data_IF_208153284126
#
_entry.id   IF_208153284126
#
_cell.length_a   1.000
_cell.length_b   1.000
_cell.length_c   1.000
_cell.angle_alpha   90.00
_cell.angle_beta   90.00
_cell.angle_gamma   90.00
#
_symmetry.space_group_name_H-M   'P 1'
#
loop_
_entity.id
_entity.type
_entity.pdbx_description
1 polymer ?
#
# COMPACT_ATOMS: atom_id res chain seq x y z
N UNK A 1 -5.43 40.40 -29.83
CA UNK A 1 -4.78 39.46 -29.05
C UNK A 1 -5.95 38.57 -28.41
N UNK A 2 -6.50 38.02 -29.01
CA UNK A 2 -7.64 36.65 -28.82
C UNK A 2 -7.15 35.90 -27.59
N UNK A 3 -7.22 36.22 -26.60
CA UNK A 3 -7.09 35.17 -24.79
C UNK A 3 -7.83 33.97 -25.40
N UNK A 4 -7.30 32.76 -25.07
CA UNK A 4 -7.76 31.11 -25.71
C UNK A 4 -8.82 31.36 -24.45
N UNK A 5 -10.31 31.31 -24.80
CA UNK A 5 -11.66 30.90 -24.01
C UNK A 5 -11.57 29.85 -23.57
N UNK A 6 -10.91 29.71 -21.97
CA UNK A 6 -11.28 28.18 -21.67
C UNK A 6 -12.22 27.62 -22.17
N UNK A 7 -12.29 26.20 -22.02
CA UNK A 7 -13.43 25.34 -21.95
C UNK A 7 -14.25 25.21 -21.07
N UNK A 8 -15.20 25.90 -21.21
CA UNK A 8 -16.48 25.01 -20.09
C UNK A 8 -16.96 24.04 -20.59
N UNK A 9 -17.60 23.44 -19.64
CA UNK A 9 -18.27 21.69 -19.30
C UNK A 9 -19.68 21.96 -18.85
N UNK A 10 -20.46 21.65 -19.60
CA UNK A 10 -21.92 21.27 -18.65
C UNK A 10 -22.33 19.72 -17.95
N UNK A 11 -23.22 20.37 -17.65
CA UNK A 11 -23.34 19.27 -15.90
C UNK A 11 -24.52 18.26 -17.11
N UNK A 12 -23.41 17.04 -16.30
CA UNK A 12 -23.71 15.57 -17.15
C UNK A 12 -22.51 15.47 -18.60
N UNK A 13 -21.97 16.18 -18.71
CA UNK A 13 -20.87 16.09 -19.73
C UNK A 13 -20.02 15.01 -19.42
N UNK A 14 -19.68 14.25 -20.39
CA UNK A 14 -18.74 13.24 -20.06
C UNK A 14 -17.01 13.56 -20.59
N UNK A 15 -16.28 13.81 -19.94
CA UNK A 15 -15.16 14.76 -19.38
C UNK A 15 -13.62 14.08 -19.22
N UNK A 16 -12.65 14.35 -20.17
CA UNK A 16 -11.05 13.55 -19.32
C UNK A 16 -10.65 14.25 -18.20
N UNK A 17 -10.42 13.73 -16.88
CA UNK A 17 -9.67 14.31 -15.94
C UNK A 17 -8.37 13.65 -15.12
N UNK A 18 -7.07 14.15 -15.16
CA UNK A 18 -6.61 13.96 -14.37
C UNK A 18 -6.29 13.70 -12.79
N UNK A 19 -6.07 12.51 -12.53
CA UNK A 19 -5.91 12.47 -11.22
C UNK A 19 -4.71 11.89 -10.95
N UNK A 20 -3.73 12.38 -10.34
CA UNK A 20 -2.18 12.37 -10.43
C UNK A 20 -1.44 12.51 -11.51
N UNK A 21 -0.40 11.23 -12.34
CA UNK A 21 0.21 12.02 -13.47
C UNK A 21 -0.79 10.89 -14.47
N UNK A 22 -2.19 9.93 -14.05
CA UNK A 22 -2.84 9.89 -15.07
C UNK A 22 -4.35 10.03 -15.71
N UNK A 23 -4.84 10.23 -16.84
CA UNK A 23 -6.19 11.06 -16.92
C UNK A 23 -7.25 9.48 -16.89
N UNK A 24 -7.64 9.60 -16.49
CA UNK A 24 -9.56 8.83 -16.33
C UNK A 24 -10.98 9.65 -17.08
N UNK A 25 -11.43 8.57 -17.52
CA UNK A 25 -12.74 9.30 -17.61
C UNK A 25 -13.88 9.54 -16.90
N UNK A 26 -14.51 10.74 -16.64
CA UNK A 26 -15.12 11.05 -15.69
C UNK A 26 -16.66 11.88 -16.21
N UNK A 27 -17.40 11.97 -15.46
CA UNK A 27 -18.69 13.08 -15.73
C UNK A 27 -18.65 13.92 -14.80
N UNK A 28 -19.15 15.49 -15.02
CA UNK A 28 -19.61 16.36 -14.54
C UNK A 28 -20.93 16.45 -13.90
N UNK A 29 -21.28 16.30 -12.44
CA UNK A 29 -21.81 15.96 -12.01
C UNK A 29 -22.53 17.41 -11.32
N UNK A 30 -22.41 18.20 -11.33
CA UNK A 30 -22.86 19.84 -10.46
C UNK A 30 -22.59 21.01 -11.17
N UNK A 31 -23.26 21.94 -11.26
CA UNK A 31 -22.76 23.61 -12.13
C UNK A 31 -21.16 23.70 -11.67
N UNK A 32 -20.71 24.44 -12.00
CA UNK A 32 -18.96 25.17 -11.48
C UNK A 32 -19.31 25.69 -10.72
N UNK A 33 -18.08 26.16 -9.59
CA UNK A 33 -18.20 27.02 -8.44
C UNK A 33 -17.38 27.94 -8.58
N UNK A 34 -17.29 29.22 -9.18
CA UNK A 34 -16.07 30.43 -9.02
C UNK A 34 -15.50 30.41 -7.76
N UNK A 35 -14.27 30.11 -7.56
CA UNK A 35 -12.99 30.60 -6.68
C UNK A 35 -12.92 32.10 -7.18
N UNK A 36 -12.61 32.97 -6.05
CA UNK A 36 -12.10 33.94 -6.44
C UNK A 36 -10.90 34.13 -5.50
N UNK A 37 -9.82 35.28 -5.60
CA UNK A 37 -8.26 34.89 -4.77
C UNK A 37 -8.36 34.13 -3.93
N UNK A 38 -9.24 34.88 -2.42
CA UNK A 38 -9.18 34.78 -1.22
C UNK A 38 -10.02 33.03 -0.86
N UNK A 39 -10.57 32.36 -1.74
CA UNK A 39 -11.48 31.52 -1.38
C UNK A 39 -10.77 29.96 -2.54
N UNK A 40 -9.70 30.29 -2.92
CA UNK A 40 -9.05 29.47 -3.77
C UNK A 40 -8.15 28.68 -2.84
N UNK A 41 -7.97 27.13 -3.13
CA UNK A 41 -6.88 25.95 -2.78
C UNK A 41 -5.55 27.05 -3.29
N UNK A 42 -4.71 27.05 -2.30
CA UNK A 42 -3.39 27.59 -2.68
C UNK A 42 -2.35 27.15 -3.62
N UNK A 43 -2.86 25.50 -3.66
CA UNK A 43 -1.67 25.09 -4.61
C UNK A 43 -2.49 25.30 -6.80
N UNK A 44 -4.20 25.67 -6.38
CA UNK A 44 -4.18 25.51 -7.59
C UNK A 44 -5.32 26.91 -8.48
N UNK A 45 -5.36 27.92 -7.26
CA UNK A 45 -5.63 29.45 -7.91
C UNK A 45 -6.88 29.33 -8.25
N UNK A 46 -7.38 30.77 -8.20
CA UNK A 46 -8.96 31.52 -8.47
C UNK A 46 -9.30 30.23 -9.91
N UNK A 47 -10.32 30.36 -10.25
CA UNK A 47 -10.93 30.17 -11.63
C UNK A 47 -12.54 29.13 -11.38
N UNK A 48 -12.68 28.75 -12.36
CA UNK A 48 -14.05 27.81 -12.59
C UNK A 48 -13.08 26.63 -11.70
N UNK A 49 -14.47 25.67 -10.75
CA UNK A 49 -14.22 24.56 -10.43
C UNK A 49 -15.71 23.58 -10.67
N UNK A 50 -15.17 22.46 -11.06
CA UNK A 50 -16.01 21.23 -11.60
C UNK A 50 -16.53 20.03 -10.43
N UNK A 51 -17.74 19.84 -10.32
CA UNK A 51 -17.74 18.15 -9.53
C UNK A 51 -17.80 17.29 -10.20
N UNK A 52 -16.62 16.68 -10.33
CA UNK A 52 -16.77 15.76 -11.15
C UNK A 52 -16.21 13.93 -10.19
N UNK A 53 -17.30 13.56 -11.29
CA UNK A 53 -17.20 11.73 -10.91
C UNK A 53 -16.40 10.83 -11.64
N UNK A 54 -15.56 9.76 -10.83
CA UNK A 54 -14.93 9.37 -11.99
C UNK A 54 -15.33 8.11 -12.64
N UNK A 55 -15.26 7.25 -13.74
CA UNK A 55 -15.91 6.37 -14.14
C UNK A 55 -15.29 4.84 -13.19
N UNK A 56 -15.80 4.16 -12.71
CA UNK A 56 -15.97 3.32 -11.85
C UNK A 56 -15.37 3.17 -10.79
N UNK A 57 -15.27 4.56 -10.22
CA UNK A 57 -14.65 4.42 -8.77
C UNK A 57 -16.08 5.15 -7.85
N UNK A 58 -15.52 4.67 -6.73
CA UNK A 58 -16.72 5.18 -5.55
C UNK A 58 -17.06 6.53 -5.60
N UNK A 59 -17.86 6.92 -4.76
CA UNK A 59 -18.69 8.51 -4.65
C UNK A 59 -17.82 8.79 -3.49
N UNK A 60 -16.95 8.23 -2.80
CA UNK A 60 -16.27 8.60 -1.76
C UNK A 60 -15.29 9.66 -2.32
N UNK A 61 -14.69 9.67 -3.86
CA UNK A 61 -13.31 10.26 -4.29
C UNK A 61 -14.21 10.80 -5.69
N UNK A 62 -14.94 11.43 -5.44
CA UNK A 62 -15.95 12.54 -6.26
C UNK A 62 -15.51 13.67 -5.60
N UNK A 63 -14.50 15.05 -6.67
CA UNK A 63 -13.77 15.95 -5.92
C UNK A 63 -13.98 17.22 -6.57
N UNK A 64 -13.98 18.39 -6.19
CA UNK A 64 -13.97 19.72 -6.68
C UNK A 64 -12.39 19.96 -7.79
N UNK A 65 -12.72 20.09 -8.81
CA UNK A 65 -11.49 20.42 -9.88
C UNK A 65 -11.40 21.29 -10.58
N UNK A 66 -10.25 22.23 -10.81
CA UNK A 66 -10.05 22.98 -11.36
C UNK A 66 -10.02 22.79 -13.14
N UNK A 67 -10.16 24.29 -13.73
CA UNK A 67 -10.28 23.97 -15.41
C UNK A 67 -9.07 23.10 -16.03
N UNK A 68 -8.07 23.06 -15.25
CA UNK A 68 -6.80 23.09 -15.62
C UNK A 68 -6.70 21.23 -15.64
N UNK A 69 -7.75 20.45 -14.63
CA UNK A 69 -7.51 18.78 -14.76
C UNK A 69 -8.77 18.43 -15.78
N UNK A 70 -9.12 19.56 -16.28
CA UNK A 70 -10.31 19.12 -17.32
C UNK A 70 -9.79 18.84 -18.60
N UNK A 71 -9.79 18.17 -19.77
CA UNK A 71 -10.05 17.57 -21.15
C UNK A 71 -11.30 17.25 -21.58
N UNK A 72 -11.49 18.02 -22.91
CA UNK A 72 -12.73 17.72 -23.78
C UNK A 72 -12.91 16.33 -24.07
N UNK A 73 -13.39 15.48 -23.97
CA UNK A 73 -13.31 14.43 -24.83
C UNK A 73 -13.25 13.83 -26.46
N UNK A 74 -12.37 14.04 -26.73
CA UNK A 74 -11.61 14.07 -28.19
C UNK A 74 -10.92 13.01 -28.62
N UNK A 75 -10.54 12.68 -29.56
CA UNK A 75 -9.86 11.78 -30.54
C UNK A 75 -8.40 12.26 -29.66
N UNK A 76 -8.09 13.48 -29.80
CA UNK A 76 -6.47 13.69 -29.24
C UNK A 76 -6.43 13.40 -28.04
N UNK A 77 -6.79 14.02 -26.91
CA UNK A 77 -6.85 13.56 -25.44
C UNK A 77 -6.94 12.45 -25.20
N UNK A 78 -8.31 11.42 -26.12
CA UNK A 78 -8.15 10.03 -25.58
C UNK A 78 -6.88 9.56 -25.97
N UNK A 79 -5.88 9.53 -27.47
CA UNK A 79 -4.34 9.50 -27.68
C UNK A 79 -3.66 9.77 -26.31
N UNK A 80 -3.34 10.89 -25.77
CA UNK A 80 -2.93 10.97 -24.46
C UNK A 80 -3.06 10.16 -23.77
N UNK A 81 -4.75 9.90 -23.20
CA UNK A 81 -5.13 9.08 -21.96
C UNK A 81 -4.22 8.00 -22.59
N UNK A 82 -4.46 7.36 -23.50
CA UNK A 82 -3.87 5.70 -23.60
C UNK A 82 -2.18 6.01 -23.68
N UNK A 83 -1.48 6.92 -24.08
CA UNK A 83 0.16 7.43 -24.23
C UNK A 83 0.66 6.88 -22.49
N UNK A 84 0.22 7.63 -21.89
CA UNK A 84 0.19 8.07 -20.36
C UNK A 84 0.05 6.84 -19.69
N UNK A 85 -0.87 5.98 -20.24
CA UNK A 85 -1.52 4.40 -19.41
C UNK A 85 -0.33 3.35 -19.82
N UNK A 86 0.15 3.54 -21.11
CA UNK A 86 1.46 2.91 -21.39
C UNK A 86 2.45 2.52 -21.11
N UNK A 87 3.08 3.97 -20.97
CA UNK A 87 4.49 4.53 -20.18
C UNK A 87 4.38 4.18 -18.83
N UNK A 88 2.91 3.92 -17.98
CA UNK A 88 3.35 3.34 -16.98
C UNK A 88 2.99 2.23 -16.06
N UNK A 89 2.65 1.84 -17.39
CA UNK A 89 3.08 -0.65 -17.03
C UNK A 89 4.34 -0.96 -17.40
N UNK A 90 5.39 -0.07 -17.26
CA UNK A 90 6.71 -0.77 -17.68
C UNK A 90 7.59 0.00 -16.28
N UNK A 91 7.83 -1.01 -15.19
CA UNK A 91 8.29 -0.58 -14.09
C UNK A 91 9.88 0.14 -14.14
N UNK A 92 10.56 0.87 -13.37
CA UNK A 92 11.54 0.67 -12.69
C UNK A 92 12.50 1.91 -12.79
N UNK A 93 12.43 2.63 -12.33
CA UNK A 93 13.98 3.63 -11.53
C UNK A 93 14.83 4.26 -12.20
N UNK A 94 14.87 5.94 -11.98
CA UNK A 94 15.91 6.20 -11.87
C UNK A 94 16.20 7.74 -12.59
N UNK A 95 15.84 8.75 -12.01
CA UNK A 95 16.77 10.48 -12.25
C UNK A 95 16.25 10.80 -13.48
N UNK A 96 15.55 12.24 -13.50
CA UNK A 96 15.72 13.31 -13.64
C UNK A 96 17.27 13.94 -13.91
N UNK A 97 17.80 14.84 -14.55
CA UNK A 97 17.50 16.10 -14.64
C UNK A 97 17.05 16.79 -16.26
N UNK A 98 16.45 17.38 -16.32
CA UNK A 98 16.39 18.56 -17.44
C UNK A 98 17.32 19.54 -17.91
N UNK A 99 17.06 19.53 -19.40
CA UNK A 99 17.99 20.87 -20.39
C UNK A 99 18.44 20.45 -21.40
N UNK A 100 18.32 20.65 -22.45
CA UNK A 100 19.39 20.62 -23.58
C UNK A 100 18.74 20.78 -25.13
N UNK A 101 18.83 21.84 -25.76
CA UNK A 101 18.43 22.11 -27.29
C UNK A 101 19.28 21.40 -28.61
N UNK A 102 18.70 20.96 -29.39
CA UNK A 102 18.98 20.95 -30.84
C UNK A 102 19.76 19.80 -31.25
N UNK A 103 19.49 19.62 -32.54
CA UNK A 103 20.78 19.06 -33.73
C UNK A 103 20.07 17.98 -34.54
N UNK A 104 19.97 18.05 -35.64
CA UNK A 104 19.96 17.54 -36.84
C UNK A 104 20.42 15.97 -37.53
N UNK A 105 19.59 15.25 -38.32
CA UNK A 105 20.00 14.05 -39.26
C UNK A 105 21.06 13.94 -39.96
N UNK A 106 21.47 13.01 -40.51
CA UNK A 106 20.85 12.54 -41.57
C UNK A 106 20.99 11.20 -42.02
N UNK A 107 20.86 9.88 -42.66
CA UNK A 107 21.22 9.17 -43.24
C UNK A 107 21.06 7.68 -42.93
N UNK A 108 20.42 6.44 -43.39
CA UNK A 108 19.48 6.21 -44.41
C UNK A 108 19.52 4.90 -45.29
N UNK A 109 19.15 4.45 -46.42
CA UNK A 109 18.86 3.16 -46.81
C UNK A 109 18.61 2.02 -45.98
N UNK A 110 17.75 1.11 -46.22
CA UNK A 110 17.16 0.84 -47.43
C UNK A 110 16.50 -0.26 -47.93
N UNK A 111 15.54 -0.66 -48.86
CA UNK A 111 15.39 -2.07 -49.09
C UNK A 111 14.60 -3.53 -48.54
N UNK A 112 14.06 -4.19 -48.57
CA UNK A 112 12.88 -4.65 -49.40
C UNK A 112 11.93 -5.88 -49.05
N UNK A 113 10.64 -5.39 -49.32
CA UNK A 113 10.06 -6.03 -50.29
C UNK A 113 8.71 -7.29 -50.02
N UNK A 114 8.19 -6.62 -50.19
CA UNK A 114 6.50 -7.24 -49.83
C UNK A 114 6.17 -8.76 -50.58
N UNK A 115 5.36 -9.73 -50.55
CA UNK A 115 4.27 -10.19 -50.79
C UNK A 115 4.10 -11.64 -50.07
N UNK A 116 2.45 -12.14 -50.33
CA UNK A 116 1.37 -11.94 -50.60
C UNK A 116 0.11 -12.38 -49.97
N UNK A 117 -0.68 -12.06 -50.50
CA UNK A 117 -2.25 -12.46 -49.79
C UNK A 117 -2.78 -14.22 -50.60
N UNK A 118 -3.76 -14.13 -49.93
CA UNK A 118 -4.80 -15.66 -50.63
C UNK A 118 -4.55 -16.70 -49.83
N UNK A 119 -5.68 -17.30 -49.33
CA UNK A 119 -7.11 -17.50 -49.28
C UNK A 119 -7.62 -19.03 -49.44
N UNK A 120 -9.15 -18.62 -48.95
CA UNK A 120 -10.28 -19.52 -48.81
C UNK A 120 -10.60 -20.61 -47.47
N UNK A 121 -11.03 -20.73 -46.94
CA UNK A 121 -12.70 -20.82 -47.30
C UNK A 121 -13.29 -22.17 -46.94
N UNK A 122 -14.23 -22.41 -46.27
CA UNK A 122 -15.36 -23.40 -46.72
C UNK A 122 -15.93 -23.71 -45.07
N UNK A 123 -17.51 -23.21 -44.68
CA UNK A 123 -18.67 -23.84 -44.81
C UNK A 123 -18.76 -24.66 -43.47
N UNK A 124 -20.12 -25.08 -42.68
CA UNK A 124 -21.20 -23.92 -42.87
C UNK A 124 -21.88 -24.67 -41.40
N UNK A 125 -23.12 -24.46 -41.29
CA UNK A 125 -24.56 -23.69 -41.81
C UNK A 125 -25.35 -23.41 -40.53
N UNK A 126 -26.21 -22.33 -40.83
CA UNK A 126 -27.30 -22.19 -41.65
C UNK A 126 -28.54 -22.38 -39.91
N UNK A 127 -29.33 -21.48 -39.53
CA UNK A 127 -30.58 -21.02 -40.61
C UNK A 127 -31.37 -20.10 -39.07
N UNK A 128 -32.06 -19.20 -39.06
CA UNK A 128 -33.55 -18.96 -39.16
C UNK A 128 -33.50 -17.50 -38.84
N UNK A 129 -34.09 -16.42 -39.77
CA UNK A 129 -34.59 -15.06 -39.29
C UNK A 129 -36.31 -15.04 -38.81
N UNK A 130 -36.85 -14.29 -37.86
CA UNK A 130 -38.13 -13.84 -37.57
C UNK A 130 -38.75 -13.76 -36.54
N UNK A 131 -38.85 -12.68 -36.16
CA UNK A 131 -39.75 -12.88 -34.80
C UNK A 131 -39.68 -11.61 -33.62
N UNK A 132 -40.20 -10.33 -34.02
CA UNK A 132 -40.67 -9.51 -32.89
C UNK A 132 -41.08 -9.87 -31.81
N UNK A 133 -40.34 -9.07 -30.36
CA UNK A 133 -41.36 -8.76 -29.15
C UNK A 133 -40.67 -8.97 -27.62
N UNK A 134 -40.33 -8.29 -26.55
CA UNK A 134 -40.74 -8.37 -25.87
C UNK A 134 -39.60 -9.20 -24.34
N UNK A 135 -39.53 -8.51 -23.54
CA UNK A 135 -38.95 -9.13 -22.49
C UNK A 135 -37.75 -9.67 -22.49
N UNK A 136 -36.42 -9.00 -22.29
CA UNK A 136 -34.83 -8.96 -21.91
C UNK A 136 -34.79 -9.26 -20.09
N UNK A 137 -35.49 -10.44 -19.66
CA UNK A 137 -35.27 -10.51 -18.58
C UNK A 137 -33.83 -10.48 -18.00
N UNK A 138 -33.45 -9.65 -17.30
CA UNK A 138 -32.58 -9.09 -16.30
C UNK A 138 -31.45 -10.18 -16.20
N UNK A 139 -30.01 -10.64 -16.70
CA UNK A 139 -29.04 -11.38 -16.58
C UNK A 139 -28.57 -10.97 -15.66
N UNK A 140 -28.61 -10.64 -14.48
CA UNK A 140 -27.81 -10.66 -13.34
C UNK A 140 -26.12 -10.99 -13.93
N UNK A 141 -25.50 -10.37 -14.23
CA UNK A 141 -24.23 -10.63 -14.46
C UNK A 141 -23.64 -10.54 -13.38
N UNK A 142 -23.24 -12.04 -12.45
CA UNK A 142 -23.16 -11.94 -11.11
C UNK A 142 -21.21 -11.89 -11.67
N UNK A 143 -21.12 -10.70 -11.56
CA UNK A 143 -19.83 -9.44 -11.67
C UNK A 143 -19.46 -10.16 -10.58
N UNK A 144 -18.66 -11.67 -10.88
CA UNK A 144 -17.45 -12.02 -10.12
C UNK A 144 -16.44 -11.58 -9.13
N UNK A 145 -17.60 -11.84 -7.78
CA UNK A 145 -16.81 -12.00 -6.23
C UNK A 145 -15.86 -12.54 -5.97
N UNK A 146 -15.60 -13.63 -7.02
CA UNK A 146 -13.90 -14.13 -6.69
C UNK A 146 -12.73 -13.64 -7.16
N UNK A 147 -12.98 -12.31 -7.30
CA UNK A 147 -11.45 -11.30 -7.73
C UNK A 147 -11.35 -10.34 -5.88
N UNK A 148 -12.01 -10.34 -4.91
CA UNK A 148 -11.81 -9.96 -3.33
C UNK A 148 -10.99 -10.53 -2.83
N UNK A 149 -9.63 -10.09 -3.20
CA UNK A 149 -8.28 -10.60 -2.15
C UNK A 149 -8.67 -10.24 -0.68
N UNK A 150 -8.61 -11.33 -0.12
CA UNK A 150 -9.11 -11.68 0.93
C UNK A 150 -8.15 -10.92 2.03
N UNK A 151 -8.79 -9.66 2.22
CA UNK A 151 -8.72 -9.00 3.33
C UNK A 151 -8.20 -9.43 4.87
N UNK A 152 -6.93 -9.68 5.23
CA UNK A 152 -6.36 -9.67 6.84
C UNK A 152 -7.34 -8.42 7.89
N UNK A 153 -8.54 -8.76 8.29
CA UNK A 153 -9.17 -7.94 9.08
C UNK A 153 -8.42 -8.35 10.74
N UNK A 154 -7.71 -7.99 11.47
CA UNK A 154 -7.07 -7.80 12.79
C UNK A 154 -7.95 -7.17 13.81
N UNK A 155 -8.78 -7.46 14.97
CA UNK A 155 -9.02 -6.44 15.98
C UNK A 155 -8.12 -6.45 16.95
N UNK A 156 -7.53 -5.60 16.80
CA UNK A 156 -6.57 -4.91 17.68
C UNK A 156 -6.66 -4.61 18.97
N UNK A 157 -7.01 -5.19 20.67
CA UNK A 157 -7.93 -5.12 21.80
C UNK A 157 -7.59 -3.26 21.98
N UNK A 158 -8.46 -2.68 22.70
CA UNK A 158 -8.32 -1.30 22.67
C UNK A 158 -7.37 -0.85 23.73
N UNK A 159 -6.77 -1.97 25.11
CA UNK A 159 -5.93 -1.53 25.59
C UNK A 159 -3.98 -1.90 24.58
N UNK A 160 -3.86 -2.24 23.94
CA UNK A 160 -3.09 -2.68 22.92
C UNK A 160 -2.78 -1.29 22.11
N UNK A 161 -3.78 -0.57 21.40
CA UNK A 161 -3.94 0.69 20.92
C UNK A 161 -3.57 2.11 21.57
N UNK A 162 -4.06 1.75 22.95
CA UNK A 162 -3.32 2.61 23.86
C UNK A 162 -1.74 2.82 24.19
N UNK A 163 -1.60 1.10 24.18
CA UNK A 163 0.18 1.29 24.26
C UNK A 163 1.12 1.92 22.88
N UNK A 164 0.02 1.75 21.38
CA UNK A 164 0.82 1.93 20.54
C UNK A 164 0.95 3.62 20.47
N UNK A 165 -0.17 4.40 20.56
CA UNK A 165 -0.13 5.49 20.73
C UNK A 165 0.88 6.34 21.58
N UNK A 166 0.85 5.50 23.10
CA UNK A 166 1.60 6.22 23.51
C UNK A 166 3.09 5.80 23.46
N UNK A 167 3.43 4.61 22.56
CA UNK A 167 5.07 4.48 21.87
C UNK A 167 4.99 5.51 20.77
N UNK A 168 3.98 5.84 19.95
CA UNK A 168 4.51 6.95 19.12
C UNK A 168 4.73 7.80 19.75
N UNK A 169 4.14 8.42 20.68
CA UNK A 169 4.18 10.02 21.47
C UNK A 169 5.68 9.96 22.03
N UNK A 170 5.90 8.77 22.99
CA UNK A 170 7.09 8.42 23.45
C UNK A 170 8.20 8.77 22.58
N UNK A 171 8.34 8.12 21.42
CA UNK A 171 9.65 8.07 20.35
C UNK A 171 9.45 9.39 19.61
N UNK A 172 8.22 9.89 18.85
CA UNK A 172 8.30 11.28 18.18
C UNK A 172 8.30 12.19 18.59
N UNK A 173 7.55 12.33 19.74
CA UNK A 173 7.55 13.52 20.46
C UNK A 173 8.10 13.92 22.17
N UNK A 174 8.17 12.91 22.38
CA UNK A 174 9.10 13.31 23.89
C UNK A 174 10.61 12.44 23.69
N UNK A 175 11.08 12.03 22.41
CA UNK A 175 12.32 11.85 22.24
C UNK A 175 12.86 10.97 23.09
N UNK A 176 12.65 10.31 23.71
CA UNK A 176 12.37 8.98 24.23
C UNK A 176 12.84 7.66 23.56
N UNK A 177 13.20 6.34 23.60
CA UNK A 177 13.87 5.46 22.79
C UNK A 177 13.70 4.01 23.43
N UNK A 178 13.35 2.99 22.93
CA UNK A 178 13.00 1.93 23.51
C UNK A 178 14.90 0.95 23.87
N UNK A 179 14.60 1.46 25.11
CA UNK A 179 15.99 0.65 25.74
C UNK A 179 15.96 0.15 27.42
N UNK A 180 16.95 -0.71 27.49
CA UNK A 180 18.08 -0.98 26.69
C UNK A 180 17.73 -2.15 25.69
N UNK A 181 18.49 -2.43 24.71
CA UNK A 181 19.10 -3.20 23.72
C UNK A 181 20.25 -3.84 24.08
N UNK A 182 19.90 -5.72 24.26
CA UNK A 182 18.70 -6.48 23.59
C UNK A 182 17.54 -6.22 24.62
N UNK A 183 16.58 -6.31 24.05
CA UNK A 183 15.50 -6.46 25.17
C UNK A 183 15.38 -7.75 25.52
N UNK A 184 14.35 -7.71 26.72
CA UNK A 184 14.17 -8.96 27.17
C UNK A 184 12.55 -8.86 27.74
N UNK A 185 11.87 -9.78 27.43
CA UNK A 185 12.04 -10.79 26.41
C UNK A 185 12.57 -9.86 24.96
N UNK A 186 13.10 -10.93 24.24
CA UNK A 186 12.99 -10.64 22.88
C UNK A 186 11.94 -10.77 21.81
N UNK A 187 11.20 -10.68 20.97
CA UNK A 187 10.50 -11.03 19.80
C UNK A 187 11.02 -12.51 19.99
N UNK A 188 12.02 -13.27 18.98
CA UNK A 188 12.04 -14.31 19.12
C UNK A 188 11.65 -15.29 20.54
N UNK A 189 11.82 -14.87 21.87
CA UNK A 189 11.48 -15.93 23.06
C UNK A 189 9.95 -15.50 23.31
N UNK A 190 9.57 -14.17 22.93
CA UNK A 190 8.34 -14.14 23.21
C UNK A 190 7.40 -14.90 22.26
N UNK A 191 8.14 -15.06 21.17
CA UNK A 191 6.95 -15.88 20.17
C UNK A 191 6.57 -17.18 20.60
N UNK A 192 8.50 -17.82 21.02
CA UNK A 192 8.20 -19.06 21.26
C UNK A 192 7.54 -19.21 22.80
N UNK A 193 8.33 -18.53 23.82
CA UNK A 193 6.69 -18.23 25.09
C UNK A 193 5.37 -18.66 24.57
N UNK A 194 4.67 -17.74 23.84
CA UNK A 194 3.46 -17.78 23.05
C UNK A 194 3.13 -19.24 22.66
N UNK A 195 3.94 -19.60 22.02
CA UNK A 195 3.90 -21.35 21.10
C UNK A 195 3.62 -21.96 22.56
N UNK A 196 4.68 -21.88 23.22
CA UNK A 196 4.31 -23.25 24.50
C UNK A 196 2.85 -22.69 25.06
N UNK A 197 3.05 -21.36 25.41
CA UNK A 197 1.38 -21.05 25.83
C UNK A 197 0.43 -21.99 25.41
N UNK A 198 -0.01 -21.39 24.33
CA UNK A 198 -0.77 -22.08 23.20
C UNK A 198 -0.80 -23.52 23.01
N UNK A 199 0.37 -24.17 23.33
CA UNK A 199 0.16 -26.02 23.55
C UNK A 199 -0.36 -26.29 24.20
N UNK A 200 -0.06 -25.53 25.89
CA UNK A 200 -0.30 -26.21 26.56
C UNK A 200 -1.81 -25.58 27.78
N UNK A 201 -2.35 -24.41 26.79
CA UNK A 201 -3.53 -23.98 27.02
C UNK A 201 -4.85 -24.95 26.99
N UNK A 202 -5.68 -25.10 28.12
CA UNK A 202 -6.43 -26.30 27.93
C UNK A 202 -8.04 -25.71 28.58
N UNK A 203 -8.94 -25.60 28.24
CA UNK A 203 -9.41 -25.91 26.72
C UNK A 203 -9.15 -25.35 25.65
N UNK A 204 -8.49 -25.93 24.46
CA UNK A 204 -7.92 -25.10 23.16
C UNK A 204 -9.54 -24.65 22.59
N UNK A 205 -8.93 -23.32 22.20
CA UNK A 205 -10.14 -23.04 21.49
C UNK A 205 -10.51 -23.58 19.86
N UNK A 206 -11.44 -23.84 19.97
CA UNK A 206 -12.67 -24.68 19.13
C UNK A 206 -11.81 -24.29 17.71
N UNK A 207 -12.10 -22.74 17.41
CA UNK A 207 -11.64 -22.46 15.87
C UNK A 207 -10.13 -22.41 15.49
N UNK A 208 -9.36 -22.68 16.38
CA UNK A 208 -8.10 -22.92 15.30
C UNK A 208 -7.61 -24.58 15.44
N UNK A 209 -7.22 -24.62 13.61
CA UNK A 209 -6.87 -25.41 12.95
C UNK A 209 -5.61 -25.99 13.21
N UNK A 210 -5.34 -27.40 14.07
CA UNK A 210 -4.27 -27.85 14.30
C UNK A 210 -3.13 -27.25 14.78
N UNK A 211 -3.05 -26.83 16.08
CA UNK A 211 -2.17 -25.78 16.76
C UNK A 211 -0.81 -26.61 16.96
N UNK A 212 -0.67 -27.70 16.96
CA UNK A 212 0.75 -28.15 16.76
C UNK A 212 1.70 -28.36 15.83
N UNK A 213 0.57 -28.38 14.33
CA UNK A 213 1.28 -28.27 12.89
C UNK A 213 1.49 -26.78 12.67
N UNK A 214 0.56 -26.10 12.52
CA UNK A 214 0.46 -24.50 12.38
C UNK A 214 1.11 -23.92 12.63
N UNK A 215 1.05 -24.06 14.27
CA UNK A 215 1.52 -23.13 15.41
C UNK A 215 3.34 -22.47 15.02
N UNK A 216 4.32 -23.74 14.36
CA UNK A 216 5.58 -23.09 15.06
C UNK A 216 5.73 -22.74 13.27
N UNK A 217 4.89 -23.06 12.17
CA UNK A 217 5.11 -22.10 10.63
C UNK A 217 4.79 -21.22 10.71
N UNK A 218 3.55 -20.87 11.59
CA UNK A 218 3.18 -18.82 12.15
C UNK A 218 4.32 -18.64 12.57
N UNK A 219 4.77 -19.27 13.54
CA UNK A 219 5.48 -18.33 14.65
C UNK A 219 6.81 -18.20 13.56
N UNK A 220 7.53 -18.78 12.99
CA UNK A 220 8.46 -18.86 11.80
C UNK A 220 8.15 -18.06 11.03
N UNK A 221 7.24 -17.95 10.17
CA UNK A 221 6.93 -17.04 9.40
C UNK A 221 7.02 -15.15 10.41
N UNK A 222 6.37 -15.77 10.91
CA UNK A 222 6.00 -13.57 11.75
C UNK A 222 7.70 -13.35 11.86
N UNK A 223 8.38 -14.16 12.58
CA UNK A 223 9.93 -13.96 12.76
C UNK A 223 10.88 -13.32 11.53
N UNK A 224 10.94 -14.59 10.42
CA UNK A 224 11.22 -13.96 9.57
C UNK A 224 11.01 -12.92 8.27
N UNK A 225 9.51 -12.86 9.15
CA UNK A 225 8.68 -11.52 8.40
C UNK A 225 9.08 -9.84 9.33
N UNK A 226 9.14 -10.63 10.85
CA UNK A 226 10.06 -9.06 11.36
C UNK A 226 11.33 -8.95 11.48
N UNK A 227 12.16 -10.15 10.92
CA UNK A 227 13.60 -9.63 10.65
C UNK A 227 13.91 -9.26 9.80
N UNK A 228 12.68 -8.96 8.51
CA UNK A 228 12.87 -8.11 7.13
C UNK A 228 12.31 -7.47 7.10
N UNK A 229 11.19 -6.79 8.06
CA UNK A 229 10.11 -5.77 8.20
C UNK A 229 11.01 -4.63 8.96
N UNK A 230 11.32 -4.81 9.66
CA UNK A 230 12.13 -3.67 10.93
C UNK A 230 12.69 -2.73 10.40
N UNK A 231 13.86 -2.94 9.87
CA UNK A 231 14.62 -1.95 9.32
C UNK A 231 13.73 -1.15 8.13
N UNK A 232 13.18 -1.48 7.22
CA UNK A 232 12.07 -0.56 5.87
C UNK A 232 10.74 0.01 6.69
N UNK A 233 10.28 -0.58 7.61
CA UNK A 233 8.81 -0.17 8.06
C UNK A 233 8.32 0.08 9.61
N UNK A 234 9.17 -0.61 10.22
CA UNK A 234 8.75 -0.54 11.78
C UNK A 234 9.24 0.45 12.70
N UNK A 235 10.59 0.57 12.10
CA UNK A 235 11.28 2.32 13.12
C UNK A 235 10.72 3.48 12.45
N UNK A 236 10.44 4.24 13.55
CA UNK A 236 10.29 5.55 14.07
C UNK A 236 11.82 6.19 13.13
N UNK A 237 11.83 7.69 12.75
CA UNK A 237 12.98 8.32 12.40
C UNK A 237 13.76 8.57 13.69
N UNK A 238 13.36 8.80 14.51
CA UNK A 238 14.07 9.22 15.88
C UNK A 238 15.00 7.71 16.16
N UNK A 239 14.61 6.51 15.93
CA UNK A 239 14.93 4.94 16.16
C UNK A 239 16.29 4.82 15.11
N UNK A 240 15.89 5.55 13.67
CA UNK A 240 17.01 5.39 12.93
C UNK A 240 18.51 5.04 13.03
N UNK A 241 19.12 5.77 14.03
CA UNK A 241 20.67 6.17 14.41
C UNK A 241 20.80 4.71 15.56
N UNK A 242 19.65 4.85 16.28
CA UNK A 242 20.21 3.40 16.86
C UNK A 242 20.08 2.07 16.23
N UNK A 243 19.42 2.02 15.23
CA UNK A 243 19.46 0.45 14.61
C UNK A 243 20.64 0.70 13.43
N UNK A 244 20.97 1.84 12.97
CA UNK A 244 22.32 1.74 12.65
C UNK A 244 23.29 1.02 13.19
N UNK A 245 23.40 1.74 14.63
CA UNK A 245 24.51 1.43 15.99
C UNK A 245 24.23 0.09 16.08
N UNK A 246 23.22 -0.26 16.04
CA UNK A 246 22.73 -2.52 16.14
C UNK A 246 23.51 -2.84 15.06
N UNK A 247 23.32 -2.69 14.05
CA UNK A 247 23.41 -2.91 12.57
C UNK A 247 25.23 -2.90 12.51
N UNK A 248 25.42 -2.14 12.77
CA UNK A 248 27.36 -1.89 13.02
C UNK A 248 27.33 -3.42 14.16
N UNK A 249 27.49 -3.25 15.44
CA UNK A 249 27.59 -4.07 16.32
C UNK A 249 27.46 -5.03 15.74
N UNK A 250 26.06 -5.87 15.57
CA UNK A 250 26.21 -7.30 14.81
C UNK A 250 26.34 -7.38 13.80
N UNK A 251 26.10 -6.81 12.68
CA UNK A 251 26.22 -7.53 11.36
C UNK A 251 26.99 -6.84 10.63
N UNK A 252 27.49 -5.19 10.81
CA UNK A 252 28.41 -5.11 9.58
C UNK A 252 29.48 -4.13 9.73
N UNK A 253 30.19 -4.34 11.42
CA UNK A 253 31.11 -3.38 12.05
C UNK A 253 31.92 -3.75 12.42
N UNK A 254 33.15 -3.65 12.05
CA UNK A 254 34.86 -3.71 12.11
C UNK A 254 35.01 -5.05 13.60
N UNK A 255 33.70 -4.59 13.72
CA UNK A 255 34.15 -5.69 15.64
C UNK A 255 33.39 -6.88 15.41
N UNK A 256 32.58 -7.11 14.31
CA UNK A 256 31.68 -8.17 14.69
C UNK A 256 32.52 -9.59 14.41
N UNK A 257 31.89 -9.97 15.58
CA UNK A 257 32.73 -11.67 15.54
C UNK A 257 32.46 -12.85 14.93
N UNK A 258 32.59 -13.74 13.99
CA UNK A 258 32.40 -14.66 12.83
C UNK A 258 31.53 -15.22 13.66
N UNK A 259 30.08 -15.67 13.82
CA UNK A 259 29.57 -16.59 14.59
C UNK A 259 28.36 -15.64 15.39
N UNK A 260 28.62 -14.75 15.70
CA UNK A 260 27.59 -14.02 16.56
C UNK A 260 26.55 -13.02 15.93
N UNK A 261 26.34 -13.12 15.15
CA UNK A 261 25.65 -12.21 14.28
C UNK A 261 24.36 -12.26 14.68
N UNK A 262 23.00 -11.78 15.42
CA UNK A 262 21.87 -11.69 15.60
C UNK A 262 20.99 -11.08 14.94
N UNK A 263 19.80 -12.05 14.43
CA UNK A 263 19.02 -11.33 13.68
C UNK A 263 18.02 -10.32 14.63
N UNK A 264 17.38 -9.54 14.10
CA UNK A 264 17.10 -8.10 14.73
C UNK A 264 15.85 -8.69 15.44
N UNK A 265 15.15 -10.00 15.48
CA UNK A 265 14.04 -11.04 16.20
C UNK A 265 14.75 -10.90 17.70
N UNK A 266 16.42 -11.18 17.74
CA UNK A 266 16.84 -11.48 18.67
C UNK A 266 17.43 -10.49 19.45
N UNK A 267 17.25 -8.84 19.33
CA UNK A 267 17.52 -7.85 19.65
C UNK A 267 16.09 -6.86 20.18
N UNK A 268 15.34 -6.90 19.11
CA UNK A 268 14.00 -5.88 19.87
C UNK A 268 13.35 -6.72 20.64
N UNK A 269 11.80 -5.82 21.29
CA UNK A 269 10.93 -6.28 22.05
C UNK A 269 9.74 -6.31 21.52
N UNK A 270 8.61 -6.21 22.46
CA UNK A 270 7.32 -6.60 22.31
C UNK A 270 6.95 -5.36 21.44
N UNK A 271 7.47 -4.19 21.80
CA UNK A 271 7.20 -2.75 21.19
C UNK A 271 7.21 -2.91 19.88
N UNK A 272 8.45 -3.62 19.00
CA UNK A 272 8.31 -3.58 17.78
C UNK A 272 7.71 -4.45 17.29
N UNK A 273 7.10 -5.98 18.00
CA UNK A 273 6.67 -6.92 17.09
C UNK A 273 5.04 -6.22 17.09
N UNK A 274 4.35 -5.57 18.17
CA UNK A 274 3.19 -4.87 18.07
C UNK A 274 2.67 -4.37 16.49
N UNK A 275 4.07 -2.78 16.71
CA UNK A 275 4.09 -2.26 15.62
C UNK A 275 4.17 -2.70 14.13
N UNK A 276 4.71 -4.37 13.99
CA UNK A 276 4.63 -5.09 12.81
C UNK A 276 3.19 -6.34 12.15
N UNK A 277 2.50 -6.47 13.86
CA UNK A 277 1.37 -7.14 13.75
C UNK A 277 -0.03 -5.85 13.27
N UNK A 278 0.52 -4.92 13.82
CA UNK A 278 -0.83 -3.34 12.99
C UNK A 278 -0.48 -3.52 11.63
N UNK A 279 0.58 -3.45 10.82
CA UNK A 279 1.43 -3.28 9.55
C UNK A 279 0.75 -4.49 8.75
N UNK A 280 0.71 -5.76 9.54
CA UNK A 280 0.42 -7.14 8.45
C UNK A 280 -0.71 -6.88 7.95
N UNK A 281 -2.09 -6.34 7.81
CA UNK A 281 -3.23 -6.69 7.11
C UNK A 281 -2.29 -5.56 5.87
N UNK A 282 -1.45 -4.98 5.66
CA UNK A 282 -1.29 -3.95 4.81
C UNK A 282 -0.12 -4.80 3.47
N UNK A 283 0.71 -6.21 4.40
CA UNK A 283 1.70 -6.31 4.19
C UNK A 283 1.60 -7.63 3.05
N UNK A 284 0.11 -8.29 3.81
CA UNK A 284 -0.58 -9.78 3.47
C UNK A 284 -1.36 -9.20 1.78
N UNK A 285 -2.26 -8.12 2.19
CA UNK A 285 -2.80 -7.83 0.75
C UNK A 285 -1.71 -7.52 -0.44
N UNK A 286 -0.30 -7.59 -0.13
CA UNK A 286 0.57 -7.74 -1.76
C UNK A 286 1.12 -9.19 -1.91
N UNK A 287 0.54 -10.34 -0.94
CA UNK A 287 1.17 -11.16 -0.98
C UNK A 287 0.26 -12.20 -2.06
N UNK A 288 0.54 -13.31 -2.69
CA UNK A 288 0.01 -14.59 -3.22
C UNK A 288 -0.89 -15.59 -2.69
N UNK A 289 -1.14 -15.49 -1.23
CA UNK A 289 -1.59 -16.54 0.21
C UNK A 289 -3.28 -16.54 -0.57
N UNK A 290 -3.79 -17.66 -0.27
CA UNK A 290 -4.82 -18.23 -0.60
C UNK A 290 -6.04 -17.67 0.78
N UNK A 291 -7.25 -17.96 0.19
CA UNK A 291 -8.13 -17.32 1.46
C UNK A 291 -7.92 -18.14 3.08
N UNK A 292 -7.65 -19.67 2.56
CA UNK A 292 -7.73 -20.40 4.21
C UNK A 292 -6.99 -20.19 5.11
N UNK A 293 -5.47 -19.77 4.01
CA UNK A 293 -4.35 -19.59 4.85
C UNK A 293 -4.37 -17.92 5.73
N UNK A 294 -4.97 -17.15 4.93
CA UNK A 294 -5.29 -15.90 5.20
C UNK A 294 -6.02 -15.80 6.84
N UNK A 295 -7.37 -16.77 6.63
CA UNK A 295 -8.23 -16.95 7.89
C UNK A 295 -7.53 -17.60 9.13
N UNK A 296 -6.43 -18.33 8.59
CA UNK A 296 -5.83 -19.08 9.49
C UNK A 296 -4.24 -18.38 10.41
N UNK A 297 -3.92 -17.36 9.41
CA UNK A 297 -3.14 -16.67 10.38
C UNK A 297 -3.94 -15.66 10.61
N UNK A 298 -4.78 -14.53 10.48
CA UNK A 298 -5.98 -14.30 11.45
C UNK A 298 -6.37 -14.43 12.53
N UNK A 299 -6.62 -16.03 12.78
CA UNK A 299 -7.15 -16.41 13.57
C UNK A 299 -6.10 -16.51 14.98
N UNK A 300 -4.41 -17.18 14.10
CA UNK A 300 -3.38 -17.31 15.29
C UNK A 300 -3.13 -16.01 15.98
N UNK A 301 -3.26 -14.47 14.89
CA UNK A 301 -2.73 -13.68 15.16
C UNK A 301 -3.44 -12.74 16.26
N UNK A 302 -4.76 -12.99 16.16
CA UNK A 302 -5.55 -12.36 17.21
C UNK A 302 -5.77 -13.70 18.44
N UNK A 303 -5.11 -14.38 18.67
CA UNK A 303 -4.77 -15.17 20.06
C UNK A 303 -3.30 -14.63 20.15
N UNK A 304 -2.38 -14.47 19.44
CA UNK A 304 -1.31 -13.79 19.92
C UNK A 304 -1.90 -12.74 20.33
N UNK A 305 -2.60 -11.80 19.88
CA UNK A 305 -2.98 -10.09 20.40
C UNK A 305 -3.72 -10.52 21.80
N UNK A 306 -4.77 -11.53 21.54
CA UNK A 306 -5.05 -11.52 23.51
C UNK A 306 -4.38 -12.39 24.48
N UNK A 307 -2.99 -13.11 24.21
CA UNK A 307 -2.33 -13.20 24.87
C UNK A 307 -1.32 -12.08 25.19
N UNK A 308 -0.79 -11.05 23.97
CA UNK A 308 -0.23 -10.09 24.52
C UNK A 308 -0.35 -9.07 25.65
N UNK A 309 -2.15 -8.77 25.37
CA UNK A 309 -2.97 -8.17 26.35
C UNK A 309 -2.89 -8.75 27.90
N UNK A 310 -2.85 -9.65 27.92
CA UNK A 310 -3.06 -10.55 29.20
C UNK A 310 -1.39 -10.33 29.48
N UNK A 311 -0.77 -10.52 28.99
CA UNK A 311 0.72 -10.08 29.89
C UNK A 311 1.76 -9.04 29.46
N UNK A 312 1.05 -7.71 29.13
CA UNK A 312 1.21 -6.50 28.97
C UNK A 312 1.97 -5.86 29.63
N UNK A 313 1.85 -5.99 30.95
CA UNK A 313 2.34 -5.42 32.08
C UNK A 313 4.17 -5.78 31.59
N UNK A 314 3.94 -7.41 31.61
CA UNK A 314 5.75 -7.95 31.51
C UNK A 314 6.49 -7.70 30.57
N UNK A 315 5.51 -7.37 28.96
CA UNK A 315 5.97 -7.43 27.85
C UNK A 315 6.50 -5.91 27.56
N UNK A 316 5.64 -4.87 27.96
CA UNK A 316 5.96 -3.62 27.40
C UNK A 316 6.14 -3.04 28.57
N UNK A 317 7.35 -1.72 28.15
CA UNK A 317 7.93 -1.01 29.56
C UNK A 317 7.35 -0.28 29.40
N UNK A 318 6.87 -0.15 30.88
CA UNK A 318 6.30 1.07 31.56
C UNK A 318 6.92 2.50 31.22
N UNK A 319 8.40 2.80 31.03
CA UNK A 319 8.51 4.40 30.54
C UNK A 319 9.76 3.64 29.76
N UNK A 320 10.36 4.55 28.76
CA UNK A 320 11.45 4.93 27.84
C UNK A 320 12.51 5.69 28.57
N UNK A 321 14.02 5.33 28.58
CA UNK A 321 14.90 6.04 28.97
C UNK A 321 14.82 7.55 27.97
N UNK A 322 15.45 8.28 28.37
CA UNK A 322 15.34 9.84 27.42
C UNK A 322 16.98 9.09 26.83
N UNK A 323 17.08 9.59 24.92
CA UNK A 323 18.23 9.46 24.37
C UNK A 323 19.06 10.40 24.81
N UNK A 324 20.21 10.28 24.83
CA UNK A 324 21.75 10.78 24.99
C UNK A 324 21.72 12.00 24.07
N UNK A 325 22.36 13.47 24.62
CA UNK A 325 22.50 14.62 23.85
C UNK A 325 23.11 14.21 22.33
N UNK A 326 23.79 13.88 22.54
CA UNK A 326 24.86 13.20 21.18
C UNK A 326 23.54 12.74 20.58
N UNK A 327 22.99 11.46 20.71
CA UNK A 327 21.88 10.75 19.81
C UNK A 327 21.07 11.81 19.26
N UNK A 328 20.18 12.79 19.91
CA UNK A 328 19.25 13.89 19.72
C UNK A 328 20.18 14.71 18.54
N UNK A 329 21.50 15.33 18.50
CA UNK A 329 22.40 15.69 17.74
C UNK A 329 21.82 14.95 16.50
N UNK A 330 22.03 13.67 16.72
CA UNK A 330 22.53 12.74 15.22
C UNK A 330 21.38 12.63 14.48
N UNK A 331 20.34 12.17 15.45
CA UNK A 331 18.90 12.17 14.93
C UNK A 331 18.16 13.46 14.51
N UNK A 332 18.05 14.81 14.58
CA UNK A 332 18.04 15.85 14.21
C UNK A 332 18.76 16.11 13.07
N UNK A 333 20.09 16.21 12.83
CA UNK A 333 20.77 15.95 11.14
C UNK A 333 20.10 15.28 10.35
#
# INVERSE_FOLDING_TARGET
MTTPTDPTYDVNERVLCYHGPLIYEAKILKPPIIHTEESAPPQTGPGPYYFVHYKGWKQTWDEWVPVSRLLKLNEQNIAVQKSLQASSGHGGSGRGPMVGIAGTAPGGLGAGGSTGSKGAASRGGARKDGGHGGRGQKRARDEDDSSKKPELKLNVPDVLKVVLVDDWEAITKNNLLVAPLPRIPTVQELLDQWQDYMLNLEPKPAHLREPKLVLPTIVSGLTCYFDRSLGANLLYRFERPQYAAVRKQYIAGSHVIVGTEKDMSQIYGAEHLLRMIVSLPQMIAFSTLDAESIFLIRDYVNELLKWMELERERLFLAEYPAANLNYQNVSRS
#
